data_IF_440148469985
#
_entry.id   IF_440148469985
#
_cell.length_a   1.000
_cell.length_b   1.000
_cell.length_c   1.000
_cell.angle_alpha   90.00
_cell.angle_beta   90.00
_cell.angle_gamma   90.00
#
_symmetry.space_group_name_H-M   'P 1'
#
loop_
_entity.id
_entity.type
_entity.pdbx_description
1 polymer ?
#
# COMPACT_ATOMS: atom_id res chain seq x y z
N UNK A 1 6.92 -1.83 15.34
CA UNK A 1 5.68 -2.00 14.61
C UNK A 1 5.37 -2.18 12.68
N UNK A 2 6.19 -1.03 12.55
CA UNK A 2 6.31 -0.61 10.92
C UNK A 2 7.73 -1.82 10.40
N UNK A 3 8.39 -2.72 11.10
CA UNK A 3 9.54 -3.61 10.93
C UNK A 3 9.21 -4.85 9.90
N UNK A 4 7.70 -5.14 9.60
CA UNK A 4 7.31 -6.40 9.11
C UNK A 4 7.62 -6.04 7.74
N UNK A 5 7.98 -7.07 6.85
CA UNK A 5 8.04 -6.83 5.50
C UNK A 5 6.92 -7.77 4.68
N UNK A 6 6.52 -8.70 5.48
CA UNK A 6 5.46 -9.55 4.94
C UNK A 6 4.13 -9.73 5.62
N UNK A 7 3.16 -9.79 5.09
CA UNK A 7 1.73 -10.06 5.92
C UNK A 7 1.54 -11.26 5.58
N UNK A 8 0.12 -12.00 6.82
CA UNK A 8 -0.12 -13.11 6.77
C UNK A 8 -1.26 -13.81 5.61
N UNK A 9 -1.52 -15.20 5.14
CA UNK A 9 -2.40 -15.03 4.12
C UNK A 9 -3.91 -14.12 4.97
N UNK A 10 -4.19 -14.33 5.97
CA UNK A 10 -5.97 -14.18 6.61
C UNK A 10 -5.14 -12.39 6.61
N UNK A 11 -4.46 -11.75 6.32
CA UNK A 11 -4.28 -10.41 6.47
C UNK A 11 -4.44 -9.95 5.17
N UNK A 12 -3.95 -10.93 3.94
CA UNK A 12 -4.22 -10.45 2.40
C UNK A 12 -5.75 -10.86 1.96
N UNK A 13 -6.48 -11.52 2.97
CA UNK A 13 -7.81 -12.01 2.54
C UNK A 13 -8.55 -10.49 2.99
N UNK A 14 -8.19 -10.91 4.17
CA UNK A 14 -8.55 -9.25 5.01
C UNK A 14 -8.43 -7.84 3.93
N UNK A 15 -7.41 -7.66 3.79
CA UNK A 15 -7.57 -6.65 2.52
C UNK A 15 -7.67 -6.70 1.14
N UNK A 16 -8.55 -7.83 0.73
CA UNK A 16 -9.18 -7.98 -0.49
C UNK A 16 -10.93 -7.67 -0.10
N UNK A 17 -10.86 -7.67 1.24
CA UNK A 17 -12.50 -7.07 2.03
C UNK A 17 -11.93 -6.05 1.62
N UNK A 18 -11.20 -4.75 1.76
CA UNK A 18 -11.27 -3.20 1.89
C UNK A 18 -10.84 -3.29 0.28
N UNK A 19 -10.54 -3.11 -0.37
CA UNK A 19 -10.67 -3.25 -1.82
C UNK A 19 -9.73 -3.78 -2.63
N UNK A 20 -9.08 -3.26 -3.56
CA UNK A 20 -8.92 -4.03 -4.84
C UNK A 20 -7.14 -4.01 -4.73
N UNK A 21 -5.91 -4.53 -4.72
CA UNK A 21 -5.17 -4.52 -5.18
C UNK A 21 -4.33 -3.67 -6.07
N UNK A 22 -4.00 -3.35 -6.20
CA UNK A 22 -3.62 -2.22 -7.48
C UNK A 22 -1.66 -2.38 -7.69
N UNK A 23 -1.59 -1.96 -9.06
CA UNK A 23 0.12 -1.29 -9.42
C UNK A 23 -0.23 -0.10 -9.44
N UNK A 24 1.04 0.74 -8.33
CA UNK A 24 0.99 1.57 -7.89
C UNK A 24 1.94 2.31 -9.22
N UNK A 25 2.80 1.63 -10.05
CA UNK A 25 3.47 1.88 -11.53
C UNK A 25 1.97 2.39 -12.79
N UNK A 26 1.80 3.56 -12.86
CA UNK A 26 1.16 4.10 -13.77
C UNK A 26 -0.17 3.95 -13.54
N UNK A 27 -0.91 3.92 -12.19
CA UNK A 27 -1.74 4.56 -11.48
C UNK A 27 -2.49 6.11 -11.39
N UNK A 28 -3.47 6.09 -12.23
CA UNK A 28 -4.19 7.11 -12.46
C UNK A 28 -5.14 7.77 -11.66
N UNK A 29 -5.90 7.09 -10.75
CA UNK A 29 -6.76 7.76 -9.57
C UNK A 29 -5.74 8.50 -8.44
N UNK A 30 -6.52 8.88 -7.34
CA UNK A 30 -6.42 9.28 -6.43
C UNK A 30 -4.82 8.57 -5.75
N UNK A 31 -3.85 9.00 -5.20
CA UNK A 31 -2.26 8.67 -4.91
C UNK A 31 -2.15 8.40 -3.72
N UNK A 32 -2.69 9.28 -3.01
CA UNK A 32 -2.79 9.52 -1.81
C UNK A 32 -1.44 9.89 -0.65
N UNK A 33 -0.65 10.56 -1.81
CA UNK A 33 0.67 10.31 -1.27
C UNK A 33 1.71 9.60 -2.09
N UNK A 34 1.52 8.43 -2.58
CA UNK A 34 2.43 7.30 -2.84
C UNK A 34 2.81 7.68 -4.42
N UNK A 35 3.92 7.20 -4.49
CA UNK A 35 4.93 7.33 -5.73
C UNK A 35 4.19 6.27 -6.63
N UNK A 36 3.81 7.21 -8.15
CA UNK A 36 3.19 5.75 -9.02
C UNK A 36 4.08 6.10 -10.43
N UNK A 37 5.38 6.61 -10.10
CA UNK A 37 6.42 6.59 -11.28
C UNK A 37 7.31 5.97 -11.04
N UNK A 38 8.44 5.90 -9.52
CA UNK A 38 9.68 5.53 -9.42
C UNK A 38 9.85 4.81 -8.79
N UNK A 39 8.55 3.87 -7.93
CA UNK A 39 8.98 2.89 -7.54
C UNK A 39 8.69 3.02 -5.71
N UNK A 40 8.97 4.10 -5.59
CA UNK A 40 9.28 5.01 -4.58
C UNK A 40 9.00 4.44 -3.34
N UNK A 41 7.73 4.43 -3.11
CA UNK A 41 6.65 3.80 -1.82
C UNK A 41 5.90 2.37 -2.00
N UNK A 42 6.86 1.72 -2.68
CA UNK A 42 6.58 0.41 -3.20
C UNK A 42 5.83 0.02 -4.41
N UNK A 43 5.54 -1.45 -4.74
CA UNK A 43 4.75 -1.46 -6.18
C UNK A 43 3.41 -1.54 -6.27
N UNK A 44 2.73 -1.69 -5.43
CA UNK A 44 1.25 -2.10 -4.97
C UNK A 44 1.07 -1.17 -3.98
N UNK A 45 -0.63 -1.27 -4.06
CA UNK A 45 -1.22 -0.83 -2.72
C UNK A 45 -2.77 -1.50 -3.01
N UNK A 46 -3.85 -0.65 -1.64
CA UNK A 46 -5.00 -1.33 -2.12
C UNK A 46 -5.56 -0.10 -1.96
N UNK A 47 -6.75 -0.32 -2.99
CA UNK A 47 -7.23 1.46 -3.33
C UNK A 47 -8.70 0.98 -3.76
N UNK A 48 -10.00 1.63 -3.04
CA UNK A 48 -11.37 1.45 -3.19
C UNK A 48 -12.04 2.63 -3.38
N UNK A 49 -13.35 2.19 -4.49
CA UNK A 49 -14.08 3.96 -4.08
C UNK A 49 -14.99 3.54 -3.84
N UNK A 50 -15.41 4.29 -2.68
CA UNK A 50 -16.73 4.23 -1.90
C UNK A 50 -17.68 5.01 -1.79
N UNK A 51 -18.80 5.53 -1.95
CA UNK A 51 -19.71 6.73 -1.96
C UNK A 51 -18.97 7.31 -2.86
N UNK A 52 -18.60 7.33 -3.71
CA UNK A 52 -17.86 8.50 -4.42
C UNK A 52 -16.53 9.29 -3.63
N UNK A 53 -16.07 8.72 -3.11
CA UNK A 53 -15.01 8.78 -2.32
C UNK A 53 -13.77 8.19 -2.49
N UNK A 54 -12.26 8.13 -3.43
CA UNK A 54 -11.32 7.24 -3.46
C UNK A 54 -10.76 7.55 -2.41
N UNK A 55 -10.18 6.20 -2.24
CA UNK A 55 -9.44 5.38 -0.42
C UNK A 55 -8.55 4.85 -1.20
N UNK A 56 -7.12 5.05 -0.58
CA UNK A 56 -5.77 4.73 -0.84
C UNK A 56 -5.47 4.34 0.59
N UNK A 57 -5.29 2.96 0.36
CA UNK A 57 -4.82 2.23 1.75
C UNK A 57 -3.43 2.27 2.03
N UNK A 58 -2.51 2.65 2.97
CA UNK A 58 -1.22 2.50 3.04
C UNK A 58 -0.69 1.12 3.92
N UNK A 59 -0.40 0.16 2.97
CA UNK A 59 -0.55 -0.92 3.94
C UNK A 59 1.15 -0.89 4.19
N UNK A 60 1.46 -0.96 5.28
CA UNK A 60 3.06 -1.46 5.95
C UNK A 60 3.36 -2.06 5.69
N UNK A 61 3.00 -3.43 5.07
CA UNK A 61 3.98 -4.44 4.09
C UNK A 61 4.38 -4.48 3.07
N UNK A 62 3.50 -3.47 2.13
CA UNK A 62 3.75 -3.18 0.96
C UNK A 62 4.81 -1.60 0.52
N UNK A 63 5.16 -1.07 1.97
CA UNK A 63 6.04 0.11 1.68
C UNK A 63 7.09 -0.69 1.90
N UNK A 64 8.40 0.05 1.27
CA UNK A 64 9.66 0.05 1.28
C UNK A 64 9.78 -0.25 2.96
N UNK A 65 11.23 -1.08 3.15
CA UNK A 65 11.31 -1.39 4.49
C UNK A 65 13.16 -1.49 4.54
N UNK A 66 13.11 -0.64 5.12
CA UNK A 66 15.26 -0.41 5.36
C UNK A 66 15.46 -1.23 7.17
N UNK A 67 16.19 -1.55 6.53
CA UNK A 67 17.27 -2.56 7.74
C UNK A 67 18.13 -1.93 8.62
N UNK A 68 17.99 -0.71 8.69
CA UNK A 68 18.96 0.25 9.01
C UNK A 68 18.00 1.38 9.55
N UNK A 69 17.18 1.46 9.46
CA UNK A 69 15.95 2.24 10.06
C UNK A 69 15.29 1.54 11.15
N UNK A 70 15.23 1.28 12.59
CA UNK A 70 14.43 0.95 13.48
C UNK A 70 13.14 1.82 13.40
N UNK A 71 12.63 2.65 13.23
CA UNK A 71 11.62 3.41 13.58
C UNK A 71 10.84 3.28 11.70
N UNK A 72 11.13 2.99 10.97
CA UNK A 72 11.04 3.13 9.45
C UNK A 72 10.28 4.20 9.08
N UNK A 73 10.94 5.62 9.40
CA UNK A 73 10.58 6.77 8.64
C UNK A 73 10.59 6.81 7.59
#
# INVERSE_FOLDING_TARGET
MFGNEVHSKAMEEFLQLLGEKIELRGFTGFRGGLDTHDGLTGDYAFYTQFQGVEIMFHVSTLLPYSRNDPQQV
#
